data_IF_492442331253
#
_entry.id   IF_492442331253
#
_cell.length_a   1.000
_cell.length_b   1.000
_cell.length_c   1.000
_cell.angle_alpha   90.00
_cell.angle_beta   90.00
_cell.angle_gamma   90.00
#
_symmetry.space_group_name_H-M   'P 1'
#
loop_
_entity.id
_entity.type
_entity.pdbx_description
1 polymer ?
#
# COMPACT_ATOMS: atom_id res chain seq x y z
N UNK A 1 -22.81 0.95 19.33
CA UNK A 1 -21.79 1.04 19.79
C UNK A 1 -20.77 0.18 19.21
N UNK A 2 -19.52 0.32 18.99
CA UNK A 2 -18.11 0.06 18.66
C UNK A 2 -18.10 -0.98 19.36
N UNK A 3 -17.66 -2.00 18.81
CA UNK A 3 -16.95 -3.81 19.40
C UNK A 3 -15.96 -3.06 20.26
N UNK A 4 -15.77 -4.12 21.45
CA UNK A 4 -14.49 -3.61 22.47
C UNK A 4 -12.91 -3.90 21.53
N UNK A 5 -12.69 -5.04 21.01
CA UNK A 5 -11.80 -4.97 20.41
C UNK A 5 -11.42 -4.32 19.27
N UNK A 6 -12.70 -3.47 18.26
CA UNK A 6 -12.37 -2.21 17.51
C UNK A 6 -12.03 -0.74 18.05
N UNK A 7 -12.52 -0.88 19.00
CA UNK A 7 -11.82 0.03 19.85
C UNK A 7 -10.50 0.17 20.85
N UNK A 8 -9.99 -1.24 20.96
CA UNK A 8 -8.63 -1.51 21.13
C UNK A 8 -7.43 -1.16 19.69
N UNK A 9 -8.22 -1.81 18.80
CA UNK A 9 -7.53 -1.62 17.03
C UNK A 9 -7.39 -0.31 17.11
N UNK A 10 -8.13 0.79 17.20
CA UNK A 10 -8.22 2.33 17.00
C UNK A 10 -7.45 2.81 17.95
N UNK A 11 -7.27 2.39 19.19
CA UNK A 11 -6.23 3.15 19.89
C UNK A 11 -4.97 3.20 19.91
N UNK A 12 -4.90 1.87 19.61
CA UNK A 12 -3.15 0.89 18.74
C UNK A 12 -3.07 1.91 17.42
N UNK A 13 -3.84 1.80 16.75
CA UNK A 13 -3.98 2.62 15.23
C UNK A 13 -3.45 4.26 15.46
N UNK A 14 -3.94 5.18 16.51
CA UNK A 14 -4.25 6.40 17.06
C UNK A 14 -2.23 6.45 17.87
N UNK A 15 -2.38 5.63 18.62
CA UNK A 15 -1.11 5.44 19.58
C UNK A 15 0.19 5.28 18.43
N UNK A 16 0.21 4.31 17.38
CA UNK A 16 1.15 4.53 16.42
C UNK A 16 1.18 5.70 15.37
N UNK A 17 0.18 6.17 15.05
CA UNK A 17 0.61 7.08 14.38
C UNK A 17 1.34 8.53 15.32
N UNK A 18 0.63 8.27 16.30
CA UNK A 18 1.38 9.65 17.03
C UNK A 18 2.77 9.44 17.64
N UNK A 19 3.13 7.73 18.18
CA UNK A 19 4.72 7.84 17.94
C UNK A 19 5.21 8.36 16.86
N UNK A 20 5.04 7.58 15.14
CA UNK A 20 5.46 8.05 14.20
C UNK A 20 5.41 9.85 14.60
N UNK A 21 4.32 10.73 15.01
CA UNK A 21 4.65 12.18 15.11
C UNK A 21 5.67 12.33 15.74
N UNK A 22 5.48 11.74 16.80
CA UNK A 22 6.50 12.73 17.65
C UNK A 22 8.07 11.99 17.44
N UNK A 23 8.44 10.90 16.62
CA UNK A 23 9.46 10.54 15.97
C UNK A 23 10.12 11.78 15.21
N UNK A 24 8.67 12.02 14.26
CA UNK A 24 8.94 13.01 13.01
C UNK A 24 9.40 14.47 13.77
N UNK A 25 8.68 14.57 14.67
CA UNK A 25 9.21 16.00 15.38
C UNK A 25 10.55 16.27 16.09
N UNK A 26 10.45 15.00 17.06
CA UNK A 26 11.67 15.13 17.93
C UNK A 26 13.05 15.20 16.57
N UNK A 27 13.02 14.54 15.25
CA UNK A 27 14.20 13.99 14.79
C UNK A 27 14.06 15.84 13.52
N UNK A 28 13.04 16.40 13.66
CA UNK A 28 13.06 17.77 13.19
C UNK A 28 13.74 18.61 13.84
N UNK A 29 12.90 18.51 15.47
CA UNK A 29 13.59 19.41 16.26
C UNK A 29 15.17 19.27 16.75
N UNK A 30 15.58 17.62 16.76
CA UNK A 30 16.47 17.19 17.07
C UNK A 30 18.17 16.93 16.06
N UNK A 31 17.39 17.47 14.66
CA UNK A 31 18.33 17.02 13.30
C UNK A 31 19.65 18.15 13.65
N UNK A 32 20.49 16.80 13.35
CA UNK A 32 22.06 16.89 13.51
C UNK A 32 22.66 16.02 14.84
N UNK A 33 21.43 16.15 15.93
CA UNK A 33 22.08 15.62 17.17
C UNK A 33 22.11 14.14 17.39
N UNK A 34 21.34 13.76 17.06
CA UNK A 34 20.85 12.02 17.34
C UNK A 34 21.34 11.62 16.20
N UNK A 35 20.96 11.75 14.78
CA UNK A 35 21.32 11.24 13.25
C UNK A 35 22.56 11.33 12.55
N UNK A 36 23.52 12.63 12.86
CA UNK A 36 24.48 12.82 12.64
C UNK A 36 24.52 12.76 10.98
N UNK A 37 25.02 11.87 10.56
CA UNK A 37 25.37 11.83 9.13
C UNK A 37 23.86 11.43 8.50
N UNK A 38 23.25 11.98 7.50
CA UNK A 38 22.06 11.45 6.70
C UNK A 38 22.04 10.55 6.21
N UNK A 39 23.41 9.91 5.35
CA UNK A 39 23.91 8.82 4.76
C UNK A 39 22.97 7.59 5.24
N UNK A 40 22.05 7.04 4.46
CA UNK A 40 21.44 5.52 4.14
C UNK A 40 22.06 4.35 5.12
N UNK A 41 21.82 4.19 6.39
CA UNK A 41 22.57 2.42 6.65
C UNK A 41 21.27 1.65 7.36
N UNK A 42 21.46 0.83 7.03
CA UNK A 42 20.29 -0.12 7.20
C UNK A 42 19.84 -0.28 9.10
N UNK A 43 21.06 -0.27 9.53
CA UNK A 43 20.78 -0.18 11.06
C UNK A 43 19.92 0.89 11.47
N UNK A 44 20.47 2.50 10.89
CA UNK A 44 19.16 3.59 10.65
C UNK A 44 18.17 3.34 11.02
N UNK A 45 17.89 2.38 9.35
CA UNK A 45 16.33 2.49 8.41
C UNK A 45 16.03 1.54 10.15
N UNK A 46 16.02 0.33 10.26
CA UNK A 46 15.49 -0.77 11.15
C UNK A 46 15.35 0.14 12.78
N UNK A 47 15.94 0.87 13.28
CA UNK A 47 16.52 1.33 13.84
C UNK A 47 14.74 2.49 14.20
N UNK A 48 14.84 3.27 13.07
CA UNK A 48 13.34 4.15 13.02
C UNK A 48 12.03 3.13 12.72
N UNK A 49 12.28 2.17 12.03
CA UNK A 49 11.51 1.20 11.73
C UNK A 49 10.61 0.34 12.81
N UNK A 50 11.74 0.42 13.66
CA UNK A 50 11.73 -0.73 14.34
C UNK A 50 10.71 -0.82 15.39
N UNK A 51 9.40 0.58 15.64
CA UNK A 51 8.43 0.53 16.33
C UNK A 51 7.42 -0.11 15.56
N UNK A 52 7.47 -0.78 14.19
CA UNK A 52 6.20 -1.15 13.38
C UNK A 52 5.68 -2.67 14.46
N UNK A 53 7.35 -3.37 13.88
CA UNK A 53 7.09 -5.10 14.83
C UNK A 53 6.74 -4.63 16.39
N UNK A 54 7.59 -4.23 16.80
CA UNK A 54 6.91 -3.93 18.45
C UNK A 54 5.25 -3.38 18.74
N UNK A 55 4.96 -2.71 17.96
CA UNK A 55 3.36 -2.30 17.44
C UNK A 55 2.27 -3.53 17.88
N UNK A 56 2.68 -4.63 16.49
CA UNK A 56 2.67 -5.51 16.06
C UNK A 56 2.89 -6.70 17.27
N UNK A 57 3.85 -6.74 17.74
CA UNK A 57 3.64 -7.68 19.05
C UNK A 57 2.60 -7.35 20.34
N UNK A 58 3.03 -5.82 20.66
CA UNK A 58 2.17 -5.82 21.46
C UNK A 58 0.41 -5.83 21.34
N UNK A 59 0.25 -5.47 19.87
CA UNK A 59 -1.17 -6.09 19.74
C UNK A 59 -1.27 -7.64 19.42
N UNK A 60 -0.58 -8.14 19.01
CA UNK A 60 -0.35 -9.93 19.31
C UNK A 60 -0.89 -10.04 20.55
N UNK A 61 -0.13 -9.77 21.62
CA UNK A 61 -0.17 -10.15 22.93
C UNK A 61 -1.28 -9.56 23.83
N UNK A 62 -2.37 -8.65 22.97
CA UNK A 62 -3.25 -7.67 23.50
C UNK A 62 -4.84 -7.80 23.00
N UNK A 63 -4.62 -8.25 22.21
CA UNK A 63 -5.60 -8.34 21.15
C UNK A 63 -6.03 -9.64 20.25
N UNK A 64 -4.92 -9.71 19.52
CA UNK A 64 -5.05 -11.37 18.72
C UNK A 64 -3.75 -11.65 18.26
N UNK A 65 -3.04 -12.79 17.85
CA UNK A 65 -1.77 -13.05 17.78
C UNK A 65 -1.50 -13.48 16.82
N UNK A 66 -2.70 -13.14 15.82
CA UNK A 66 -2.78 -12.82 14.20
C UNK A 66 -2.59 -12.27 14.15
N UNK A 67 -1.89 -11.05 14.42
CA UNK A 67 -1.15 -9.76 13.98
C UNK A 67 -0.35 -9.88 14.25
N UNK A 68 0.35 -10.42 14.38
CA UNK A 68 1.78 -11.23 14.14
C UNK A 68 1.67 -11.69 12.45
N UNK A 69 1.19 -13.01 12.59
CA UNK A 69 0.95 -13.46 10.85
C UNK A 69 0.55 -12.19 9.94
N UNK A 70 -0.42 -11.40 10.53
CA UNK A 70 -0.76 -9.98 9.36
C UNK A 70 0.40 -9.57 8.92
N UNK A 71 1.93 -9.19 10.02
CA UNK A 71 2.77 -8.66 9.96
C UNK A 71 3.29 -9.32 9.13
N UNK A 72 3.51 -10.45 8.71
CA UNK A 72 4.51 -11.79 7.80
C UNK A 72 3.82 -11.73 6.66
N UNK A 73 2.56 -12.53 6.57
CA UNK A 73 1.92 -12.22 5.36
C UNK A 73 1.90 -11.04 4.29
N UNK A 74 1.17 -10.10 4.79
CA UNK A 74 1.06 -8.82 4.47
C UNK A 74 2.18 -7.86 4.11
N UNK A 75 3.67 -8.03 4.41
CA UNK A 75 4.70 -7.43 4.43
C UNK A 75 5.39 -8.18 3.17
N UNK A 76 5.34 -9.62 2.96
CA UNK A 76 5.70 -10.57 1.92
C UNK A 76 4.92 -10.24 0.60
N UNK A 77 3.37 -9.89 0.86
CA UNK A 77 2.25 -9.79 -0.02
C UNK A 77 2.92 -8.29 -0.85
N UNK A 78 2.95 -7.39 0.08
CA UNK A 78 3.10 -6.00 -0.40
C UNK A 78 4.53 -6.00 -1.31
N UNK A 79 5.61 -6.44 -0.97
CA UNK A 79 7.04 -6.52 -2.05
C UNK A 79 6.63 -7.58 -2.89
N UNK A 80 6.08 -8.25 -2.89
CA UNK A 80 5.28 -9.42 -4.23
C UNK A 80 4.46 -8.56 -5.15
N UNK A 81 3.64 -7.64 -4.64
CA UNK A 81 2.51 -6.86 -4.99
C UNK A 81 2.72 -5.67 -6.20
N UNK A 82 4.39 -4.83 -5.39
CA UNK A 82 4.74 -4.34 -6.24
C UNK A 82 5.98 -4.77 -7.36
N UNK A 83 6.28 -5.91 -7.13
CA UNK A 83 6.77 -6.16 -8.20
C UNK A 83 6.10 -6.46 -9.37
N UNK A 84 4.71 -7.33 -9.16
CA UNK A 84 4.18 -7.35 -10.21
C UNK A 84 3.31 -6.10 -10.42
N UNK A 85 2.94 -5.18 -10.26
CA UNK A 85 2.70 -4.07 -10.42
C UNK A 85 3.40 -2.81 -11.75
N UNK A 86 4.73 -3.45 -11.38
CA UNK A 86 6.03 -3.05 -11.70
C UNK A 86 5.84 -3.87 -12.85
N UNK A 87 5.93 -5.24 -13.00
CA UNK A 87 5.85 -5.85 -14.15
C UNK A 87 4.56 -5.69 -15.30
N UNK A 88 3.34 -5.70 -14.77
CA UNK A 88 2.18 -4.95 -15.41
C UNK A 88 2.89 -3.25 -16.09
N UNK A 89 3.19 -2.31 -15.08
CA UNK A 89 3.66 -1.20 -15.45
C UNK A 89 4.25 -1.15 -16.45
N UNK A 90 5.36 -1.86 -16.74
CA UNK A 90 6.67 -2.00 -17.96
C UNK A 90 5.92 -2.26 -18.90
N UNK A 91 4.40 -3.17 -19.33
CA UNK A 91 3.98 -3.95 -19.85
C UNK A 91 2.93 -2.14 -21.07
N UNK A 92 2.88 -1.52 -20.25
CA UNK A 92 2.59 -0.04 -20.83
C UNK A 92 3.30 1.10 -20.81
N UNK A 93 4.12 1.17 -20.46
CA UNK A 93 5.08 2.15 -20.19
C UNK A 93 6.82 1.82 -19.90
N UNK A 94 7.71 2.35 -20.76
CA UNK A 94 9.09 2.37 -20.70
C UNK A 94 10.19 3.54 -19.80
N UNK A 95 9.09 3.92 -18.87
CA UNK A 95 9.55 4.37 -17.75
C UNK A 95 9.14 4.25 -16.59
N UNK A 96 10.23 3.26 -15.38
CA UNK A 96 9.62 2.45 -14.28
C UNK A 96 8.43 3.59 -13.89
N UNK A 97 7.67 3.11 -12.85
CA UNK A 97 6.39 3.49 -11.73
C UNK A 97 7.59 4.69 -10.78
N UNK A 98 8.42 3.63 -10.21
CA UNK A 98 9.25 4.19 -9.17
C UNK A 98 10.73 3.62 -9.43
N UNK A 99 11.91 4.18 -8.54
CA UNK A 99 13.12 4.07 -9.18
C UNK A 99 13.47 3.70 -6.87
N UNK A 100 14.05 2.79 -7.04
CA UNK A 100 14.34 2.31 -5.64
C UNK A 100 15.53 2.45 -5.18
N UNK A 101 16.92 3.65 -4.50
CA UNK A 101 18.03 4.18 -4.63
C UNK A 101 18.52 2.99 -3.46
N UNK A 102 18.04 2.16 -2.69
CA UNK A 102 18.74 1.34 -1.89
C UNK A 102 17.99 -0.27 -2.18
N UNK A 103 18.61 -1.93 -1.61
CA UNK A 103 18.38 -2.72 -1.59
C UNK A 103 17.05 -3.46 -2.54
N UNK A 104 17.52 -2.32 -3.70
CA UNK A 104 16.37 -2.96 -5.07
C UNK A 104 17.01 -4.16 -5.29
N UNK A 105 15.43 -5.12 -5.82
CA UNK A 105 15.14 -6.45 -6.16
C UNK A 105 15.17 -6.10 -7.69
N UNK A 106 15.22 -6.97 -8.08
CA UNK A 106 14.88 -7.41 -9.68
C UNK A 106 14.69 -5.88 -10.64
N UNK A 107 15.91 -5.12 -10.99
CA UNK A 107 15.92 -4.21 -11.63
C UNK A 107 15.95 -3.18 -11.14
N UNK A 108 14.97 -3.28 -9.78
CA UNK A 108 14.45 -2.20 -8.89
C UNK A 108 12.83 -1.71 -8.95
N UNK A 109 12.79 -3.10 -9.08
CA UNK A 109 11.40 -2.99 -9.75
C UNK A 109 10.40 -2.64 -8.13
N UNK A 110 10.88 -3.57 -7.29
CA UNK A 110 10.90 -3.44 -5.38
C UNK A 110 12.18 -3.27 -4.48
N UNK A 111 11.80 -2.97 -3.54
CA UNK A 111 13.04 -2.88 -2.21
C UNK A 111 12.90 -3.72 -1.08
N UNK A 112 13.63 -4.55 -0.67
CA UNK A 112 13.26 -5.37 0.53
C UNK A 112 12.60 -4.87 1.89
N UNK A 113 13.43 -3.36 2.18
CA UNK A 113 12.95 -2.55 2.85
C UNK A 113 11.88 -2.28 2.96
N UNK A 114 10.32 -2.07 1.82
CA UNK A 114 9.41 -2.05 1.62
C UNK A 114 8.60 -3.21 2.72
N UNK A 115 9.25 -4.16 3.20
CA UNK A 115 8.39 -4.96 3.81
C UNK A 115 7.78 -4.39 4.99
N UNK A 116 8.21 -3.56 5.93
CA UNK A 116 7.43 -3.04 7.23
C UNK A 116 7.03 -2.26 7.04
N UNK A 117 6.76 -1.27 5.70
CA UNK A 117 5.91 -0.44 5.16
C UNK A 117 4.33 -1.26 5.09
N UNK A 118 4.28 -2.13 4.49
CA UNK A 118 3.60 -2.89 3.46
C UNK A 118 2.69 -3.39 4.77
N UNK A 119 3.62 -3.90 5.53
CA UNK A 119 2.50 -4.36 6.83
C UNK A 119 2.04 -3.21 7.50
N UNK A 120 2.73 -2.52 7.85
CA UNK A 120 1.87 -1.03 8.51
C UNK A 120 0.24 -0.39 7.39
N UNK A 121 0.69 -0.39 6.14
CA UNK A 121 -0.44 0.09 5.22
C UNK A 121 -1.76 -1.09 4.92
N UNK A 122 -1.00 -2.41 4.99
CA UNK A 122 -2.35 -3.55 5.69
C UNK A 122 -3.03 -3.49 6.87
N UNK A 123 -2.17 -3.12 7.93
CA UNK A 123 -3.08 -3.22 8.84
C UNK A 123 -3.85 -1.63 8.90
N UNK A 124 -3.37 -0.70 8.22
CA UNK A 124 -4.23 0.62 7.82
C UNK A 124 -5.57 0.22 7.33
N UNK A 125 -5.43 -0.70 6.13
CA UNK A 125 -6.67 -1.30 5.32
C UNK A 125 -7.73 -1.87 5.97
N UNK A 126 -7.14 -2.70 6.95
CA UNK A 126 -7.38 -3.64 8.19
C UNK A 126 -8.84 -2.51 8.39
N UNK A 127 -8.03 -1.75 9.49
CA UNK A 127 -8.58 -0.62 10.47
C UNK A 127 -9.74 -0.03 9.49
N UNK A 128 -9.78 0.61 7.96
CA UNK A 128 -10.72 1.04 7.77
C UNK A 128 -11.78 0.01 7.32
N UNK A 129 -11.58 -1.12 6.77
CA UNK A 129 -11.95 -1.94 6.23
C UNK A 129 -13.21 -2.80 7.26
N UNK A 130 -12.34 -2.40 8.61
CA UNK A 130 -13.59 -3.13 9.94
C UNK A 130 -14.50 -2.05 9.91
N UNK A 131 -14.12 -1.11 9.75
CA UNK A 131 -14.91 0.61 9.89
C UNK A 131 -16.10 0.39 9.34
N UNK A 132 -15.53 0.55 7.70
CA UNK A 132 -16.78 0.45 6.68
C UNK A 132 -17.39 -0.73 6.73
N UNK A 133 -17.37 -1.71 6.94
CA UNK A 133 -18.10 -3.05 7.59
C UNK A 133 -19.04 -3.19 8.79
N UNK A 134 -18.74 -2.21 9.87
CA UNK A 134 -19.25 -2.58 10.87
C UNK A 134 -20.66 -2.23 11.14
N UNK A 135 -21.57 -3.61 10.86
CA UNK A 135 -22.90 -3.36 11.02
C UNK A 135 -23.08 -4.78 10.48
N UNK A 136 -22.30 -5.74 8.94
CA UNK A 136 -22.37 -6.19 7.90
C UNK A 136 -22.05 -7.48 9.86
N UNK A 137 -22.75 -8.65 10.04
CA UNK A 137 -22.46 -10.04 10.48
C UNK A 137 -20.68 -10.26 10.07
N UNK A 138 -19.79 -10.42 10.52
CA UNK A 138 -18.32 -10.63 10.23
C UNK A 138 -18.70 -11.49 8.93
N UNK A 139 -18.49 -10.82 7.41
CA UNK A 139 -18.14 -11.36 6.45
C UNK A 139 -17.73 -12.08 6.45
N UNK A 140 -17.15 -13.57 7.07
CA UNK A 140 -16.64 -15.03 6.86
C UNK A 140 -16.00 -14.82 5.31
N UNK A 141 -14.90 -14.96 4.79
CA UNK A 141 -14.13 -14.17 3.05
C UNK A 141 -14.72 -15.31 2.43
N UNK A 142 -15.70 -15.27 1.92
CA UNK A 142 -16.43 -15.77 0.67
C UNK A 142 -15.60 -15.79 -0.25
N UNK A 143 -14.77 -17.03 -0.52
CA UNK A 143 -14.10 -17.27 -2.26
C UNK A 143 -14.60 -16.27 -3.02
N UNK A 144 -15.73 -16.06 -3.10
CA UNK A 144 -16.62 -15.72 -3.91
C UNK A 144 -15.84 -14.07 -4.68
N UNK A 145 -15.79 -12.53 -4.09
CA UNK A 145 -15.28 -11.76 -4.35
C UNK A 145 -13.65 -11.76 -4.41
N UNK A 146 -13.38 -12.37 -3.92
CA UNK A 146 -11.85 -12.78 -4.51
C UNK A 146 -12.18 -13.25 -6.00
N UNK A 147 -12.60 -14.41 -6.24
CA UNK A 147 -12.68 -14.94 -7.67
C UNK A 147 -13.40 -14.07 -8.87
N UNK A 148 -14.79 -13.54 -8.30
CA UNK A 148 -15.01 -12.24 -9.09
C UNK A 148 -14.11 -10.92 -9.17
N UNK A 149 -12.86 -10.35 -8.32
CA UNK A 149 -11.96 -9.65 -8.25
C UNK A 149 -10.76 -10.01 -8.96
N UNK A 150 -9.92 -11.17 -9.28
CA UNK A 150 -9.36 -11.79 -9.73
C UNK A 150 -9.71 -12.27 -11.47
N UNK A 151 -11.15 -12.52 -11.39
CA UNK A 151 -11.50 -12.82 -13.03
C UNK A 151 -11.64 -11.57 -13.28
N UNK A 152 -11.92 -10.96 -13.14
CA UNK A 152 -12.80 -8.92 -13.33
C UNK A 152 -11.23 -8.18 -13.79
N UNK A 153 -9.94 -8.56 -13.25
CA UNK A 153 -9.08 -7.93 -12.97
C UNK A 153 -8.34 -8.88 -14.58
N UNK A 154 -8.39 -10.18 -14.71
CA UNK A 154 -7.95 -10.61 -15.82
C UNK A 154 -8.75 -10.05 -16.92
N UNK A 155 -10.21 -10.19 -17.07
CA UNK A 155 -11.11 -9.64 -18.48
C UNK A 155 -10.12 -8.46 -18.67
N UNK A 156 -10.59 -7.14 -17.91
CA UNK A 156 -10.01 -5.57 -17.66
C UNK A 156 -8.69 -5.68 -18.41
N UNK A 157 -7.45 -6.51 -18.11
CA UNK A 157 -5.97 -6.45 -18.65
C UNK A 157 -6.16 -6.73 -19.86
N UNK A 158 -6.90 -7.94 -20.31
CA UNK A 158 -7.59 -8.71 -21.70
C UNK A 158 -8.09 -7.74 -22.45
N UNK A 159 -9.00 -6.86 -22.11
CA UNK A 159 -9.59 -6.13 -22.35
C UNK A 159 -8.76 -4.40 -23.51
N UNK A 160 -7.16 -4.47 -22.14
CA UNK A 160 -7.11 -3.20 -22.08
C UNK A 160 -5.31 -3.08 -22.95
N UNK A 161 -5.38 -4.76 -23.01
CA UNK A 161 -4.30 -4.93 -23.62
C UNK A 161 -4.15 -4.62 -25.43
N UNK A 162 -4.94 -5.34 -26.28
CA UNK A 162 -4.89 -4.74 -27.46
C UNK A 162 -4.84 -3.10 -27.66
N UNK A 163 -5.24 -2.17 -27.01
CA UNK A 163 -5.23 -1.12 -26.76
C UNK A 163 -3.68 -0.43 -26.56
N UNK A 164 -2.27 -1.25 -26.32
CA UNK A 164 -1.08 -1.43 -25.87
C UNK A 164 -0.65 -0.65 -27.48
N UNK A 165 -1.20 -1.39 -28.61
CA UNK A 165 -0.74 -0.98 -29.95
C UNK A 165 -1.21 0.35 -30.54
N UNK A 166 -2.41 0.67 -29.79
CA UNK A 166 -2.57 2.36 -30.08
C UNK A 166 -2.16 3.39 -29.14
N UNK A 167 -1.74 2.94 -28.38
CA UNK A 167 -0.17 3.76 -27.71
C UNK A 167 1.01 3.45 -28.44
N UNK A 168 1.09 3.84 -29.17
CA UNK A 168 2.31 3.53 -30.19
C UNK A 168 3.83 3.20 -29.27
N UNK A 169 3.81 1.27 -29.09
CA UNK A 169 5.07 0.63 -28.56
C UNK A 169 6.70 1.52 -28.91
N UNK A 170 6.76 2.40 -30.11
CA UNK A 170 7.80 3.49 -30.43
C UNK A 170 7.41 4.33 -29.31
N UNK A 171 6.39 4.87 -28.55
CA UNK A 171 6.61 5.94 -27.53
C UNK A 171 6.89 5.55 -26.27
N UNK A 172 5.93 4.63 -26.00
CA UNK A 172 5.87 3.44 -24.44
C UNK A 172 6.06 4.75 -23.31
N UNK A 173 5.90 6.48 -23.86
CA UNK A 173 5.65 7.42 -22.84
C UNK A 173 4.80 7.67 -22.50
N UNK A 174 4.97 7.67 -20.67
CA UNK A 174 3.50 8.29 -19.78
C UNK A 174 2.64 9.13 -20.78
N UNK A 175 1.22 9.12 -20.85
CA UNK A 175 0.19 9.76 -21.06
C UNK A 175 -1.33 9.71 -20.46
N UNK A 176 -1.97 10.60 -20.31
CA UNK A 176 -3.01 10.84 -19.60
C UNK A 176 -4.07 9.32 -20.00
N UNK A 177 -3.93 9.35 -21.75
CA UNK A 177 -4.99 8.29 -22.33
C UNK A 177 -4.10 6.94 -21.83
N UNK A 178 -2.80 6.47 -21.64
CA UNK A 178 -2.47 5.14 -21.78
C UNK A 178 -2.61 4.97 -20.13
N UNK A 179 -2.51 5.64 -19.33
CA UNK A 179 -2.80 5.73 -18.04
C UNK A 179 -4.04 4.99 -17.70
N UNK A 180 -4.70 5.68 -18.26
CA UNK A 180 -6.36 5.63 -17.89
C UNK A 180 -7.02 3.99 -18.59
N UNK A 181 -6.16 3.70 -19.75
CA UNK A 181 -6.12 2.05 -20.09
C UNK A 181 -5.14 1.69 -18.94
N UNK A 182 -4.47 1.70 -18.24
CA UNK A 182 -3.45 0.60 -17.67
C UNK A 182 -4.40 1.31 -16.04
N UNK A 183 -5.37 1.86 -15.61
CA UNK A 183 -6.51 1.79 -14.80
C UNK A 183 -7.81 0.92 -14.88
N UNK A 184 -7.92 0.83 -16.63
CA UNK A 184 -8.86 -0.34 -16.62
C UNK A 184 -9.36 -1.21 -15.82
N UNK A 185 -8.34 -2.27 -15.53
CA UNK A 185 -8.28 -3.50 -15.07
C UNK A 185 -9.02 -3.24 -13.74
N UNK A 186 -8.43 -1.72 -13.00
CA UNK A 186 -9.27 -1.88 -11.91
C UNK A 186 -9.93 -1.31 -11.27
N UNK A 187 -11.11 -0.83 -12.57
CA UNK A 187 -12.16 -0.19 -12.70
C UNK A 187 -13.16 -1.20 -13.16
N UNK A 188 -12.79 -2.26 -13.69
CA UNK A 188 -13.22 -3.82 -13.71
C UNK A 188 -13.76 -4.22 -12.62
N UNK A 189 -12.30 -4.43 -12.07
CA UNK A 189 -12.56 -5.18 -10.66
C UNK A 189 -13.84 -4.55 -9.29
N UNK A 190 -13.09 -3.20 -9.53
CA UNK A 190 -14.18 -2.51 -8.77
C UNK A 190 -15.97 -2.11 -9.25
N UNK A 191 -16.14 -2.31 -10.36
CA UNK A 191 -17.40 -2.55 -10.91
C UNK A 191 -17.84 -3.84 -10.98
N UNK A 192 -17.30 -5.11 -11.17
CA UNK A 192 -17.81 -6.49 -11.35
C UNK A 192 -18.05 -6.61 -9.71
N UNK A 193 -17.44 -6.29 -8.43
CA UNK A 193 -17.22 -6.38 -6.93
C UNK A 193 -18.82 -5.82 -6.77
N UNK A 194 -18.76 -4.69 -7.05
CA UNK A 194 -20.33 -3.40 -7.16
C UNK A 194 -21.21 -4.48 -6.98
N UNK A 195 -21.25 -4.93 -8.85
CA UNK A 195 -22.52 -5.65 -9.17
C UNK A 195 -22.91 -7.20 -8.58
N UNK A 196 -22.05 -8.00 -8.74
CA UNK A 196 -21.86 -9.15 -8.01
C UNK A 196 -21.64 -9.43 -6.10
N UNK A 197 -20.87 -8.81 -5.31
CA UNK A 197 -20.84 -8.71 -4.59
C UNK A 197 -21.35 -7.86 -3.76
N UNK A 198 -21.67 -6.64 -4.23
CA UNK A 198 -22.22 -5.74 -3.18
C UNK A 198 -21.81 -4.61 -3.29
N UNK A 199 -22.73 -3.53 -3.23
CA UNK A 199 -22.01 -1.90 -3.64
C UNK A 199 -20.89 -1.22 -2.46
N UNK A 200 -20.96 -2.32 -1.57
CA UNK A 200 -20.23 -1.54 -0.27
C UNK A 200 -18.37 -2.05 -0.79
N UNK A 201 -18.23 -2.56 -1.75
CA UNK A 201 -16.98 -3.29 -2.28
C UNK A 201 -16.17 -1.85 -2.89
N UNK A 202 -17.39 -1.40 -4.06
CA UNK A 202 -16.59 0.16 -4.44
C UNK A 202 -16.40 1.06 -3.36
N UNK A 203 -17.13 1.24 -2.03
CA UNK A 203 -17.11 2.20 -0.97
C UNK A 203 -15.58 1.64 -0.18
N UNK A 204 -15.46 0.55 0.07
CA UNK A 204 -14.24 0.21 0.04
C UNK A 204 -13.49 0.49 -0.46
N UNK A 205 -13.07 0.21 -1.59
CA UNK A 205 -11.86 0.57 -2.87
C UNK A 205 -11.92 2.36 -2.81
N UNK A 206 -13.01 2.62 -2.84
CA UNK A 206 -12.78 4.59 -2.77
C UNK A 206 -12.55 4.49 -1.35
N UNK A 207 -12.44 4.31 -0.39
CA UNK A 207 -11.73 4.64 1.17
C UNK A 207 -10.10 3.93 0.93
N UNK A 208 -10.21 2.99 0.91
CA UNK A 208 -8.51 2.41 0.90
C UNK A 208 -7.12 3.54 -0.27
N UNK A 209 -7.91 4.00 -1.03
CA UNK A 209 -7.28 4.98 -2.23
C UNK A 209 -6.26 6.10 -1.74
N UNK A 210 -7.17 6.57 -0.68
CA UNK A 210 -6.84 8.13 0.16
C UNK A 210 -5.97 7.40 1.33
N UNK A 211 -5.94 6.67 1.89
CA UNK A 211 -5.64 5.45 3.11
C UNK A 211 -3.60 5.17 2.83
N UNK A 212 -3.97 4.81 1.37
CA UNK A 212 -2.96 4.05 1.15
C UNK A 212 -1.63 5.19 0.38
N UNK A 213 -2.27 6.19 -0.46
CA UNK A 213 -1.82 7.73 -0.64
C UNK A 213 -1.17 8.55 -0.08
N UNK A 214 -2.24 8.38 1.23
CA UNK A 214 -1.64 9.46 2.79
C UNK A 214 -0.82 8.50 3.18
N UNK A 215 -1.06 7.30 3.58
CA UNK A 215 0.22 6.71 4.34
C UNK A 215 1.49 6.61 3.95
N UNK A 216 1.60 6.25 1.77
CA UNK A 216 2.79 6.43 1.16
C UNK A 216 3.16 7.99 1.46
N UNK A 217 2.22 8.89 1.28
CA UNK A 217 2.93 10.56 1.76
C UNK A 217 3.95 10.68 2.66
N UNK A 218 3.30 10.41 3.87
CA UNK A 218 3.26 10.33 5.15
C UNK A 218 4.82 9.66 5.39
N UNK A 219 4.71 8.54 5.01
CA UNK A 219 6.19 7.43 4.90
C UNK A 219 7.37 7.78 4.36
N UNK A 220 6.54 8.23 2.86
CA UNK A 220 8.17 8.48 1.91
C UNK A 220 8.64 10.37 2.70
N UNK A 221 7.91 10.94 3.15
CA UNK A 221 8.35 12.67 3.31
C UNK A 221 8.91 12.39 4.73
N UNK A 222 8.48 11.59 6.03
CA UNK A 222 9.59 10.70 6.63
C UNK A 222 10.81 10.54 6.14
N UNK A 223 10.38 9.76 5.04
CA UNK A 223 11.94 8.88 4.76
C UNK A 223 13.38 9.71 4.59
N UNK A 224 12.71 10.90 3.44
CA UNK A 224 13.15 12.10 3.27
C UNK A 224 13.58 12.85 3.89
N UNK A 225 13.14 12.92 5.35
CA UNK A 225 14.02 13.61 6.06
C UNK A 225 14.99 13.42 6.90
N UNK A 226 15.18 11.72 6.84
CA UNK A 226 15.80 11.22 7.91
C UNK A 226 17.01 10.73 7.17
N UNK A 227 17.02 10.19 5.29
CA UNK A 227 17.75 9.78 4.84
C UNK A 227 17.83 10.37 3.20
N UNK A 228 19.44 10.72 3.31
CA UNK A 228 19.85 11.18 1.57
C UNK A 228 20.68 10.31 0.80
N UNK A 229 20.09 9.79 -0.32
CA UNK A 229 18.98 10.21 -1.09
C UNK A 229 18.26 9.41 -0.70
N UNK A 230 16.85 9.94 -1.05
CA UNK A 230 15.42 8.90 -1.00
C UNK A 230 15.65 7.87 -0.93
N UNK A 231 14.69 6.87 -0.64
CA UNK A 231 14.99 5.84 -0.84
C UNK A 231 13.87 5.33 -1.64
N UNK A 232 13.35 5.94 -2.34
CA UNK A 232 12.90 5.59 -3.91
C UNK A 232 12.15 7.55 -4.08
N UNK A 233 11.93 7.19 -5.73
CA UNK A 233 11.01 8.38 -6.13
C UNK A 233 10.80 8.15 -7.25
N UNK A 234 9.59 8.06 -7.39
CA UNK A 234 8.55 8.18 -8.20
C UNK A 234 8.64 8.93 -9.42
N UNK A 235 8.24 8.71 -11.04
CA UNK A 235 9.21 9.06 -12.22
C UNK A 235 7.60 9.86 -13.08
N UNK A 236 6.63 9.91 -12.36
CA UNK A 236 5.49 9.95 -13.43
C UNK A 236 4.15 10.93 -12.08
N UNK A 237 3.93 11.95 -12.59
CA UNK A 237 2.77 13.10 -11.94
C UNK A 237 3.09 13.07 -10.31
N UNK A 238 4.28 13.57 -10.43
CA UNK A 238 4.97 13.20 -9.14
C UNK A 238 4.74 14.72 -7.76
N UNK A 239 4.75 14.13 -6.80
CA UNK A 239 4.24 15.19 -5.61
C UNK A 239 5.71 15.42 -4.78
N UNK A 240 5.51 16.96 -4.41
CA UNK A 240 6.68 16.67 -3.25
C UNK A 240 8.23 16.22 -3.26
N UNK A 241 8.84 16.45 -4.62
CA UNK A 241 10.33 15.89 -4.86
C UNK A 241 9.90 15.09 -5.03
N UNK A 242 8.86 13.86 -5.31
CA UNK A 242 8.44 12.64 -5.86
C UNK A 242 8.51 11.43 -4.93
N UNK A 243 8.22 11.78 -3.46
CA UNK A 243 8.07 11.25 -2.66
C UNK A 243 6.78 10.00 -2.89
N UNK A 244 5.34 10.65 -3.07
CA UNK A 244 4.39 10.04 -3.83
C UNK A 244 4.09 10.72 -5.18
N UNK A 245 3.40 9.95 -5.63
CA UNK A 245 2.29 9.98 -6.87
C UNK A 245 0.92 10.17 -6.97
N UNK A 246 0.18 10.60 -8.01
CA UNK A 246 -1.26 10.19 -8.31
C UNK A 246 -1.79 9.50 -9.06
N UNK A 247 -0.41 8.70 -9.83
CA UNK A 247 -0.63 7.54 -10.05
C UNK A 247 -0.94 6.57 -9.57
N UNK A 248 -0.87 6.76 -8.32
CA UNK A 248 -0.65 5.13 -7.56
C UNK A 248 -1.89 5.61 -6.61
N UNK A 249 -2.80 6.48 -6.73
CA UNK A 249 -3.92 6.40 -6.39
C UNK A 249 -5.24 5.07 -6.89
N UNK A 250 -5.14 4.75 -7.83
CA UNK A 250 -6.05 3.54 -7.90
C UNK A 250 -5.60 2.06 -7.78
N UNK A 251 -3.77 1.98 -7.52
CA UNK A 251 -3.15 0.90 -7.24
C UNK A 251 -3.81 1.25 -5.88
N UNK A 252 -3.45 2.03 -4.45
CA UNK A 252 -3.77 2.00 -3.81
C UNK A 252 -5.05 1.11 -3.46
N UNK A 253 -6.67 1.75 -4.44
CA UNK A 253 -7.53 0.80 -4.06
C UNK A 253 -7.72 -0.33 -4.03
N UNK A 254 -7.01 -1.01 -5.28
CA UNK A 254 -6.63 -2.65 -5.65
C UNK A 254 -5.70 -3.06 -4.40
N UNK A 255 -4.36 -2.54 -4.26
CA UNK A 255 -4.02 -3.36 -3.17
C UNK A 255 -4.34 -2.65 -1.64
N UNK A 256 -5.53 -1.95 -1.24
CA UNK A 256 -5.96 -1.64 -0.02
C UNK A 256 -7.22 -3.29 0.34
N UNK A 257 -8.11 -3.53 -1.14
CA UNK A 257 -8.42 -4.36 -1.02
C UNK A 257 -7.95 -5.69 -1.06
N UNK A 258 -6.74 -5.78 -1.58
CA UNK A 258 -6.30 -7.69 -1.83
C UNK A 258 -5.51 -7.59 0.13
N UNK A 259 -4.92 -6.34 0.08
CA UNK A 259 -4.69 -6.28 2.04
C UNK A 259 -5.86 -6.68 3.10
N UNK A 260 -7.20 -5.91 2.32
CA UNK A 260 -8.52 -6.71 3.61
C UNK A 260 -8.79 -7.96 2.95
N UNK A 261 -8.70 -8.71 2.10
CA UNK A 261 -8.67 -9.80 1.48
C UNK A 261 -7.97 -10.92 2.19
N UNK A 262 -6.71 -9.98 2.57
CA UNK A 262 -5.76 -10.71 3.52
C UNK A 262 -6.11 -11.43 4.90
N UNK A 263 -6.65 -9.87 5.38
CA UNK A 263 -6.66 -9.87 6.97
C UNK A 263 -8.17 -10.65 7.25
N UNK A 264 -8.69 -10.48 5.99
CA UNK A 264 -9.76 -11.15 6.40
C UNK A 264 -9.68 -12.82 6.16
N UNK A 265 -8.77 -13.75 5.34
CA UNK A 265 -8.53 -14.55 5.52
C UNK A 265 -7.77 -15.40 6.42
N UNK A 266 -6.87 -14.77 7.12
CA UNK A 266 -6.27 -14.47 8.60
C UNK A 266 -7.20 -14.77 9.53
N UNK A 267 -8.53 -13.94 9.51
CA UNK A 267 -9.70 -13.99 10.24
C UNK A 267 -9.43 -12.99 11.19
N UNK A 268 -8.68 -11.96 10.68
CA UNK A 268 -8.91 -10.64 11.44
C UNK A 268 -10.08 -9.91 11.16
#
# INVERSE_FOLDING_TARGET
>A
MLPQALKTVLVFFVAANAYILALMVAAAVCKGVFWGDQRFSLRKYYLFMGWAPLAFGALALTVDPRYLLLLVVAGMAGVLGELLVSLLWRSFFHQPIWTYSHRSVLRGYTSTINFLPWAVGAFCFHVVGRLATSGSQAATPTLLPVVVSSAAFVIGCAVAWPSRVTTSAREGRFTPKAFALFCLPIAFTALALALFCGPRYLLLMLMFAPVGFSTEYVYGRSMSLFFDPALWTYNHWRLDGGHTSVVTFPLWSLGGLYFWFISSWIGL
#
